data_IF_634094605792
#
_entry.id   IF_634094605792
#
_cell.length_a   1.000
_cell.length_b   1.000
_cell.length_c   1.000
_cell.angle_alpha   90.00
_cell.angle_beta   90.00
_cell.angle_gamma   90.00
#
_symmetry.space_group_name_H-M   'P 1'
#
loop_
_entity.id
_entity.type
_entity.pdbx_description
1 polymer ?
#
# COMPACT_ATOMS: atom_id res chain seq x y z
N UNK A 1 16.10 -3.79 -13.48
CA UNK A 1 14.85 -4.29 -12.77
C UNK A 1 14.55 -4.16 -11.50
N UNK A 2 13.45 -4.01 -11.06
CA UNK A 2 13.26 -4.06 -9.63
C UNK A 2 13.01 -5.49 -9.37
N UNK A 3 13.53 -5.54 -7.96
CA UNK A 3 13.48 -6.87 -7.54
C UNK A 3 12.67 -7.37 -6.38
N UNK A 4 11.86 -8.00 -7.30
CA UNK A 4 10.42 -8.12 -5.66
C UNK A 4 10.78 -9.80 -5.67
N UNK A 5 9.95 -10.10 -4.23
CA UNK A 5 10.41 -11.20 -3.46
C UNK A 5 9.24 -12.33 -3.43
N UNK A 6 8.51 -13.05 -3.93
CA UNK A 6 6.80 -13.98 -4.10
C UNK A 6 6.93 -14.33 -2.34
N UNK A 7 6.20 -13.95 -1.83
CA UNK A 7 5.56 -14.21 -0.41
C UNK A 7 3.86 -14.82 -1.13
N UNK A 8 3.58 -15.40 -1.22
CA UNK A 8 2.01 -15.68 -1.11
C UNK A 8 1.29 -15.48 -0.05
N UNK A 9 -0.04 -14.98 -0.21
CA UNK A 9 -1.06 -14.74 0.66
C UNK A 9 -1.75 -15.75 0.30
N UNK A 10 -2.58 -16.53 0.95
CA UNK A 10 -3.87 -16.98 0.46
C UNK A 10 -5.22 -16.49 0.56
N UNK A 11 -5.08 -14.71 1.11
CA UNK A 11 -6.33 -13.93 1.54
C UNK A 11 -6.93 -13.07 0.97
N UNK A 12 -7.08 -13.84 -0.38
CA UNK A 12 -7.55 -12.85 -1.67
C UNK A 12 -8.65 -14.20 -2.46
N UNK A 13 -9.37 -12.85 -3.27
CA UNK A 13 -10.74 -13.21 -4.15
C UNK A 13 -10.45 -12.35 -5.42
N UNK A 14 -11.06 -12.91 -5.95
CA UNK A 14 -11.25 -12.23 -7.46
C UNK A 14 -12.27 -10.88 -7.30
N UNK A 15 -11.60 -10.18 -8.12
CA UNK A 15 -12.07 -8.85 -8.45
C UNK A 15 -13.31 -8.64 -9.00
N UNK A 16 -14.77 -7.68 -9.31
CA UNK A 16 -15.56 -7.47 -9.65
C UNK A 16 -15.23 -7.75 -11.16
N UNK A 17 -15.93 -8.06 -12.24
CA UNK A 17 -15.84 -8.00 -13.35
C UNK A 17 -16.15 -6.93 -14.29
N UNK A 18 -15.16 -6.48 -15.19
CA UNK A 18 -14.44 -5.47 -15.92
C UNK A 18 -14.19 -4.09 -14.33
N UNK A 19 -13.27 -4.69 -13.09
CA UNK A 19 -13.30 -2.98 -12.53
C UNK A 19 -11.44 -3.03 -13.15
N UNK A 20 -11.30 -1.93 -13.12
CA UNK A 20 -10.26 -1.28 -13.51
C UNK A 20 -9.36 -0.96 -12.18
N UNK A 21 -8.21 -1.46 -12.57
CA UNK A 21 -7.09 -0.91 -10.83
C UNK A 21 -7.07 0.64 -11.47
N UNK A 22 -7.19 1.23 -10.47
CA UNK A 22 -7.15 2.86 -10.82
C UNK A 22 -6.70 3.24 -9.44
N UNK A 23 -5.87 3.04 -8.64
CA UNK A 23 -5.74 3.27 -7.27
C UNK A 23 -4.83 3.02 -6.45
N UNK A 24 -4.35 3.22 -5.89
CA UNK A 24 -2.92 2.82 -4.61
C UNK A 24 -3.56 3.39 -3.45
N UNK A 25 -3.58 2.60 -2.46
CA UNK A 25 -3.36 2.66 -0.81
C UNK A 25 -2.15 2.31 -0.20
N UNK A 26 -2.17 2.57 0.81
CA UNK A 26 -0.60 3.05 1.33
C UNK A 26 -0.78 2.76 2.33
N UNK A 27 -0.28 1.66 3.72
CA UNK A 27 -0.62 1.17 5.03
C UNK A 27 0.95 1.47 5.62
N UNK A 28 0.91 1.68 6.93
CA UNK A 28 2.11 0.84 7.65
C UNK A 28 1.45 -0.44 8.39
N UNK A 29 2.52 -1.21 8.50
CA UNK A 29 2.07 -2.80 8.91
C UNK A 29 1.87 -2.30 10.58
N UNK A 30 2.30 -1.44 11.41
CA UNK A 30 1.73 -1.00 12.83
C UNK A 30 2.11 -2.67 13.62
N UNK A 31 2.96 -2.94 13.07
CA UNK A 31 4.15 -4.31 13.74
C UNK A 31 5.72 -3.70 13.85
N UNK A 32 6.24 -4.63 14.96
CA UNK A 32 7.70 -4.53 14.92
C UNK A 32 8.01 -4.74 14.00
N UNK A 33 8.57 -5.69 13.26
CA UNK A 33 9.12 -6.55 12.39
C UNK A 33 8.23 -6.65 10.85
N UNK A 34 8.99 -6.75 9.86
CA UNK A 34 8.35 -7.37 8.33
C UNK A 34 8.34 -8.52 8.35
N UNK A 35 8.98 -9.57 9.39
CA UNK A 35 8.81 -10.99 9.80
C UNK A 35 7.21 -11.10 10.31
N UNK A 36 6.79 -10.39 11.42
CA UNK A 36 5.76 -10.39 11.76
C UNK A 36 4.13 -9.60 11.05
N UNK A 37 4.73 -8.62 10.27
CA UNK A 37 3.73 -8.23 9.24
C UNK A 37 3.52 -9.54 8.11
N UNK A 38 4.71 -9.86 7.78
CA UNK A 38 4.22 -10.91 6.69
C UNK A 38 3.77 -12.10 7.10
N UNK A 39 3.68 -12.76 8.69
CA UNK A 39 3.33 -13.79 9.05
C UNK A 39 1.24 -13.65 9.40
N UNK A 40 1.20 -12.18 10.03
CA UNK A 40 -0.25 -12.06 9.80
C UNK A 40 -0.78 -11.81 8.46
N UNK A 41 -0.20 -11.28 7.16
CA UNK A 41 -0.84 -11.08 5.95
C UNK A 41 -0.87 -12.23 5.12
N UNK A 42 -0.12 -12.93 5.41
CA UNK A 42 -0.17 -14.70 5.03
C UNK A 42 -1.35 -15.70 5.99
N UNK A 43 -1.13 -15.49 7.18
CA UNK A 43 -2.15 -16.45 8.18
C UNK A 43 -3.58 -15.83 7.44
N UNK A 44 -4.38 -17.23 7.49
CA UNK A 44 -6.00 -17.39 6.81
C UNK A 44 -7.21 -17.17 8.05
N UNK A 45 -5.98 -17.39 8.83
CA UNK A 45 -7.12 -17.13 10.36
C UNK A 45 -7.38 -15.32 10.85
N UNK A 46 -6.29 -14.55 10.08
CA UNK A 46 -6.43 -13.05 9.96
C UNK A 46 -7.21 -12.32 9.33
N UNK A 47 -7.26 -12.92 8.12
CA UNK A 47 -8.21 -12.34 7.07
C UNK A 47 -8.16 -10.82 6.39
N UNK A 48 -6.94 -11.19 6.23
CA UNK A 48 -6.07 -9.50 5.94
C UNK A 48 -4.98 -9.89 4.69
N UNK A 49 -4.57 -9.41 3.65
CA UNK A 49 -3.72 -9.11 3.08
C UNK A 49 -3.34 -7.82 2.44
N UNK A 50 -2.38 -7.47 1.82
CA UNK A 50 -2.00 -6.73 0.64
C UNK A 50 -1.08 -7.23 -0.83
N UNK A 51 -1.19 -6.32 -1.58
CA UNK A 51 -0.36 -6.57 -2.79
C UNK A 51 1.19 -6.73 -2.23
N UNK A 52 1.75 -5.87 -1.77
CA UNK A 52 3.14 -6.16 -1.53
C UNK A 52 3.17 -5.64 -0.07
N UNK A 53 4.00 -5.64 0.41
CA UNK A 53 4.59 -4.91 1.42
C UNK A 53 6.69 -4.85 1.01
N UNK A 54 6.59 -3.51 1.79
CA UNK A 54 8.49 -3.27 2.16
C UNK A 54 8.87 -2.98 2.80
N UNK A 55 10.32 -3.54 2.97
CA UNK A 55 10.76 -3.48 4.28
C UNK A 55 11.60 -2.12 4.34
N UNK A 56 12.18 -2.12 5.54
CA UNK A 56 12.60 -0.43 6.16
C UNK A 56 13.93 -0.78 4.79
N UNK A 57 14.53 -1.71 4.35
CA UNK A 57 15.67 -1.81 3.68
C UNK A 57 15.60 -1.51 2.09
N UNK A 58 14.53 -1.66 2.07
CA UNK A 58 13.64 -1.38 0.49
C UNK A 58 13.39 -2.69 -0.13
N UNK A 59 13.41 -3.75 0.33
CA UNK A 59 12.86 -5.34 0.19
C UNK A 59 11.66 -5.08 0.07
N UNK A 60 11.50 -5.90 -1.27
CA UNK A 60 9.80 -5.44 -1.80
C UNK A 60 9.75 -7.10 -2.19
N UNK A 61 8.00 -7.21 -1.23
CA UNK A 61 7.36 -8.67 -1.26
C UNK A 61 6.20 -8.58 -2.06
N UNK A 62 6.08 -9.42 -2.86
CA UNK A 62 4.83 -9.41 -3.01
C UNK A 62 3.79 -10.92 -2.79
N UNK A 63 2.52 -10.64 -2.61
CA UNK A 63 1.83 -11.39 -1.58
C UNK A 63 0.61 -11.55 -2.14
N UNK A 64 0.04 -10.37 -3.07
CA UNK A 64 -1.11 -11.60 -3.91
C UNK A 64 -1.06 -10.14 -5.31
N UNK A 65 -1.49 -11.07 -6.35
CA UNK A 65 -1.45 -10.60 -7.61
C UNK A 65 -2.19 -9.54 -7.60
N UNK A 66 -1.75 -8.43 -8.60
CA UNK A 66 -2.52 -7.50 -9.00
C UNK A 66 -3.44 -7.27 -9.30
N UNK A 67 -3.87 -8.33 -10.21
CA UNK A 67 -5.29 -8.71 -10.68
C UNK A 67 -6.56 -9.34 -10.05
N UNK A 68 -5.84 -10.00 -8.97
CA UNK A 68 -6.75 -10.21 -7.65
C UNK A 68 -6.87 -8.89 -6.48
N UNK A 69 -7.76 -9.38 -5.84
CA UNK A 69 -8.26 -8.58 -4.54
C UNK A 69 -7.78 -9.12 -3.56
N UNK A 70 -6.50 -8.43 -3.02
CA UNK A 70 -6.31 -8.17 -1.92
C UNK A 70 -7.49 -7.90 -0.62
N UNK A 71 -7.23 -7.84 0.29
CA UNK A 71 -8.24 -7.71 1.66
C UNK A 71 -7.53 -6.77 2.58
N UNK A 72 -7.09 -5.15 2.19
CA UNK A 72 -6.33 -4.86 2.91
C UNK A 72 -6.91 -3.19 3.40
N UNK A 73 -8.57 -2.37 2.85
CA UNK A 73 -9.22 -1.47 2.92
C UNK A 73 -10.15 -2.01 3.91
N UNK A 74 -10.79 -2.68 4.28
CA UNK A 74 -11.97 -3.14 4.74
C UNK A 74 -13.06 -2.08 4.43
N UNK A 75 -14.07 -1.66 5.76
CA UNK A 75 -15.16 -1.00 4.95
C UNK A 75 -14.38 0.00 4.50
N UNK A 76 -15.05 0.93 3.55
CA UNK A 76 -13.95 2.41 2.45
C UNK A 76 -14.55 2.51 1.40
N UNK A 77 -14.52 3.92 1.38
CA UNK A 77 -15.10 4.66 0.48
C UNK A 77 -14.23 5.54 -0.33
N UNK A 78 -14.01 5.87 -1.82
CA UNK A 78 -13.12 6.97 -2.09
C UNK A 78 -14.02 7.31 -3.37
N UNK A 79 -14.35 8.73 -3.54
CA UNK A 79 -15.14 9.52 -4.77
C UNK A 79 -16.41 8.60 -5.10
N UNK A 80 -16.98 8.33 -3.67
CA UNK A 80 -18.06 7.91 -3.67
C UNK A 80 -18.47 6.32 -4.48
N UNK A 81 -17.40 5.63 -4.59
CA UNK A 81 -17.32 4.33 -4.57
C UNK A 81 -16.68 3.49 -3.66
N UNK A 82 -17.69 2.52 -2.81
CA UNK A 82 -17.56 1.75 -2.13
C UNK A 82 -16.73 0.51 -2.14
N UNK A 83 -16.03 0.08 -0.97
CA UNK A 83 -14.99 -1.25 -1.41
C UNK A 83 -13.47 -1.17 -1.93
N UNK A 84 -12.97 -0.19 -1.68
CA UNK A 84 -11.81 0.06 -2.15
C UNK A 84 -11.26 -1.09 -2.69
N UNK A 85 -11.12 -2.04 -2.12
CA UNK A 85 -10.45 -3.10 -2.29
C UNK A 85 -10.65 -3.66 -3.84
N UNK A 86 -11.77 -3.29 -4.46
CA UNK A 86 -12.24 -3.49 -5.80
C UNK A 86 -11.25 -2.97 -6.41
N UNK A 87 -11.19 -1.92 -6.91
CA UNK A 87 -10.21 -1.31 -7.96
C UNK A 87 -8.48 -0.47 -6.85
N UNK A 88 -8.52 -1.22 -5.96
CA UNK A 88 -7.11 -0.65 -5.60
C UNK A 88 -6.18 -1.85 -5.48
N UNK A 89 -4.66 -1.01 -5.22
CA UNK A 89 -3.68 -1.82 -5.00
C UNK A 89 -3.28 -1.48 -3.37
N UNK A 90 -3.07 -2.44 -2.88
CA UNK A 90 -2.83 -2.04 -1.41
C UNK A 90 -0.92 -2.49 -1.26
N UNK A 91 -0.23 -1.44 -0.36
CA UNK A 91 0.77 -1.20 -0.48
C UNK A 91 1.52 -1.15 1.57
N UNK A 92 1.48 -2.37 2.23
CA UNK A 92 2.13 -2.39 3.24
C UNK A 92 4.04 -2.08 3.58
N UNK A 93 3.76 -0.82 4.03
CA UNK A 93 5.28 -0.30 4.38
C UNK A 93 5.69 -0.73 5.59
N UNK A 94 6.69 -1.39 6.01
CA UNK A 94 7.52 -1.70 7.51
C UNK A 94 6.99 -0.67 8.01
N UNK A 95 6.79 -0.32 9.44
CA UNK A 95 6.72 0.95 9.90
C UNK A 95 5.57 0.42 11.54
N UNK A 96 6.37 0.92 12.49
CA UNK A 96 5.47 0.56 13.90
C UNK A 96 4.60 1.45 14.15
N UNK A 97 3.91 2.18 13.27
CA UNK A 97 2.84 2.80 13.22
C UNK A 97 2.60 3.53 14.52
N UNK A 98 1.00 3.57 14.39
CA UNK A 98 0.63 3.93 16.23
C UNK A 98 0.76 2.88 17.49
N UNK A 99 0.48 1.32 17.43
CA UNK A 99 0.99 0.39 18.65
C UNK A 99 2.35 0.32 18.92
N UNK A 100 3.09 -0.43 18.09
CA UNK A 100 3.97 -0.30 17.89
C UNK A 100 5.34 0.26 18.13
N UNK A 101 4.74 1.34 17.84
CA UNK A 101 5.47 2.75 17.50
C UNK A 101 4.95 4.00 18.52
N UNK A 102 4.38 4.66 17.96
CA UNK A 102 3.92 6.06 18.53
C UNK A 102 3.22 5.52 20.53
N UNK A 103 2.13 4.90 20.11
CA UNK A 103 1.96 4.61 21.58
C UNK A 103 3.28 3.96 22.44
N UNK A 104 4.00 3.30 21.97
CA UNK A 104 5.09 3.04 22.67
C UNK A 104 6.46 4.28 23.32
N UNK A 105 6.50 5.30 22.56
CA UNK A 105 7.75 6.10 22.60
C UNK A 105 7.41 7.17 22.28
N UNK A 106 6.15 7.91 22.33
CA UNK A 106 5.85 9.16 21.92
C UNK A 106 6.38 9.77 20.78
N UNK A 107 6.55 9.11 19.55
CA UNK A 107 7.26 9.66 18.44
C UNK A 107 6.67 8.60 17.44
N UNK A 108 6.04 9.31 16.31
CA UNK A 108 5.98 8.76 15.03
C UNK A 108 7.41 8.01 14.78
N UNK A 109 7.69 6.98 14.20
CA UNK A 109 8.64 6.67 13.34
C UNK A 109 9.08 7.13 11.65
N UNK A 110 9.83 7.18 11.93
CA UNK A 110 9.83 7.77 10.49
C UNK A 110 9.99 6.35 9.38
N UNK A 111 9.35 6.84 7.78
CA UNK A 111 9.83 5.96 6.69
C UNK A 111 11.21 5.68 6.81
N UNK A 112 12.23 5.02 6.36
CA UNK A 112 13.90 4.79 5.56
C UNK A 112 13.36 5.75 4.38
N UNK A 113 14.85 6.19 3.97
CA UNK A 113 14.91 6.50 2.41
C UNK A 113 15.10 5.66 1.99
N UNK A 114 16.14 4.22 1.84
CA UNK A 114 15.41 2.95 1.18
C UNK A 114 13.83 2.45 0.63
N UNK A 115 13.03 2.55 1.50
CA UNK A 115 11.85 2.15 1.81
C UNK A 115 10.92 3.01 0.84
N UNK A 116 11.35 4.43 0.97
CA UNK A 116 10.38 5.41 0.13
C UNK A 116 11.60 5.28 -1.33
N UNK A 117 12.57 4.84 -1.57
CA UNK A 117 12.82 4.86 -3.16
C UNK A 117 12.30 3.72 -3.30
N UNK A 118 12.44 2.67 -2.84
CA UNK A 118 11.90 1.18 -3.25
C UNK A 118 10.10 1.44 -3.80
N UNK A 119 9.42 2.16 -2.83
CA UNK A 119 8.34 2.43 -2.80
C UNK A 119 7.59 3.28 -4.07
N UNK A 120 8.77 3.94 -4.20
CA UNK A 120 8.33 5.37 -5.88
C UNK A 120 8.99 4.19 -6.81
N UNK A 121 10.03 3.25 -7.12
CA UNK A 121 9.97 2.40 -7.87
C UNK A 121 8.88 1.56 -8.57
N UNK A 122 8.25 0.97 -7.21
CA UNK A 122 6.75 0.00 -7.30
C UNK A 122 5.73 1.07 -7.82
N UNK A 123 5.69 2.21 -7.34
CA UNK A 123 4.84 3.02 -8.17
C UNK A 123 4.84 3.20 -9.62
N UNK A 124 6.01 3.80 -9.83
CA UNK A 124 5.92 3.80 -11.75
C UNK A 124 6.36 2.38 -12.55
N UNK A 125 6.18 1.84 -11.46
CA UNK A 125 5.92 0.20 -12.20
C UNK A 125 4.52 0.13 -12.70
N UNK A 126 3.86 0.67 -10.93
CA UNK A 126 2.28 0.23 -11.32
C UNK A 126 1.65 0.74 -12.08
N UNK A 127 1.93 2.44 -12.07
CA UNK A 127 1.39 3.17 -12.75
C UNK A 127 1.71 2.87 -14.79
N UNK A 128 3.08 2.32 -14.91
CA UNK A 128 2.84 2.24 -16.20
C UNK A 128 2.27 1.03 -16.63
N UNK A 129 1.49 0.16 -15.93
CA UNK A 129 0.86 -1.34 -16.13
C UNK A 129 -0.73 -0.62 -15.85
N UNK A 130 -0.74 -0.44 -15.16
CA UNK A 130 -2.46 0.20 -14.75
C UNK A 130 -2.76 2.04 -14.66
N UNK A 131 -4.29 2.47 -15.28
CA UNK A 131 -4.39 3.42 -15.45
C UNK A 131 -4.53 4.34 -14.19
N UNK A 132 -3.65 4.05 -13.17
CA UNK A 132 -3.25 5.19 -11.77
C UNK A 132 -2.89 6.62 -11.85
N UNK A 133 -3.80 7.55 -11.69
CA UNK A 133 -3.08 8.79 -11.67
C UNK A 133 -2.50 9.03 -10.61
N UNK A 134 -1.49 10.21 -10.48
CA UNK A 134 -0.70 10.46 -9.13
C UNK A 134 -1.67 10.63 -7.62
N UNK A 135 -3.03 11.65 -8.24
CA UNK A 135 -3.88 12.05 -7.21
C UNK A 135 -4.75 10.25 -6.33
N UNK A 136 -4.80 9.40 -7.17
CA UNK A 136 -5.14 8.14 -6.56
C UNK A 136 -4.17 7.40 -5.69
N UNK A 137 -3.31 7.60 -5.57
CA UNK A 137 -2.05 7.30 -5.01
C UNK A 137 -2.28 8.45 -2.70
N UNK A 138 -2.76 7.11 -2.32
CA UNK A 138 -3.82 7.52 -0.95
C UNK A 138 -3.63 6.79 -0.04
N UNK A 139 -3.95 7.33 1.60
CA UNK A 139 -3.55 7.18 2.37
C UNK A 139 -5.26 5.78 3.13
N UNK A 140 -4.76 4.68 3.81
CA UNK A 140 -5.74 4.37 4.50
C UNK A 140 -6.61 5.25 5.08
N UNK A 141 -6.12 6.43 5.71
CA UNK A 141 -6.42 7.34 6.63
C UNK A 141 -7.69 8.05 5.68
N UNK A 142 -7.35 8.54 4.01
CA UNK A 142 -8.06 8.80 3.17
C UNK A 142 -9.66 8.48 2.95
N UNK A 143 -9.22 6.70 3.11
CA UNK A 143 -10.85 6.10 2.62
C UNK A 143 -11.50 5.29 3.69
N UNK A 144 -10.95 5.72 5.01
CA UNK A 144 -11.77 5.32 6.18
C UNK A 144 -11.53 6.09 7.47
N UNK A 145 -11.71 7.23 7.17
CA UNK A 145 -11.35 8.54 7.98
C UNK A 145 -12.26 7.99 9.45
N UNK A 146 -11.64 8.51 10.45
CA UNK A 146 -11.86 8.21 11.70
C UNK A 146 -11.23 6.60 12.48
N UNK A 147 -11.47 5.72 11.28
CA UNK A 147 -10.99 4.49 11.75
C UNK A 147 -9.78 3.83 11.61
N UNK A 148 -8.87 4.79 10.74
CA UNK A 148 -8.00 4.61 9.94
C UNK A 148 -7.16 5.84 9.89
N UNK A 149 -5.45 5.12 10.66
CA UNK A 149 -4.53 6.46 10.18
C UNK A 149 -3.47 6.28 9.53
N UNK A 150 -3.18 5.26 8.97
CA UNK A 150 -2.00 4.68 8.49
C UNK A 150 -2.15 5.53 6.71
N UNK A 151 -0.95 5.78 6.09
CA UNK A 151 -0.03 5.76 6.49
C UNK A 151 1.03 6.51 7.98
N UNK A 152 -0.36 7.64 8.23
CA UNK A 152 0.40 8.78 8.77
C UNK A 152 0.61 9.94 9.29
N UNK A 153 1.47 11.11 9.85
CA UNK A 153 1.30 12.15 9.89
C UNK A 153 2.63 11.90 9.45
N UNK A 154 4.05 11.09 9.83
CA UNK A 154 5.76 11.17 9.74
C UNK A 154 5.60 10.36 8.35
N UNK A 155 4.59 10.42 7.29
CA UNK A 155 4.67 9.55 6.13
C UNK A 155 5.28 10.63 5.26
N UNK A 156 6.13 11.03 4.48
CA UNK A 156 7.21 11.95 3.55
C UNK A 156 5.85 12.41 2.05
N UNK A 157 4.83 12.70 2.02
CA UNK A 157 4.05 12.81 0.92
C UNK A 157 4.68 13.23 -0.15
N UNK A 158 5.33 14.60 0.44
CA UNK A 158 5.90 15.60 -0.74
C UNK A 158 6.85 15.00 -1.54
N UNK A 159 7.63 13.62 -1.19
CA UNK A 159 8.63 12.76 -1.50
C UNK A 159 7.69 11.55 -2.74
N UNK A 160 6.64 11.30 -2.25
CA UNK A 160 5.70 10.76 -3.22
C UNK A 160 4.77 11.38 -4.45
N UNK A 161 4.34 12.64 -4.15
CA UNK A 161 3.51 13.11 -5.01
C UNK A 161 4.28 14.04 -5.59
N UNK A 162 5.35 13.93 -6.55
CA UNK A 162 5.92 14.70 -7.18
C UNK A 162 6.30 14.23 -8.37
N UNK A 163 5.41 14.66 -9.83
CA UNK A 163 6.18 14.63 -11.11
C UNK A 163 6.83 14.51 -11.84
N UNK A 164 8.01 14.31 -10.80
CA UNK A 164 9.60 14.25 -11.44
C UNK A 164 10.01 12.74 -11.14
N UNK A 165 9.41 11.86 -10.77
CA UNK A 165 9.26 10.69 -10.21
C UNK A 165 9.01 9.48 -10.93
N UNK A 166 7.72 9.88 -11.92
CA UNK A 166 6.95 9.38 -12.60
C UNK A 166 6.62 9.28 -14.01
N UNK A 167 6.67 8.48 -15.23
CA UNK A 167 6.51 8.36 -16.69
C UNK A 167 5.33 9.44 -16.67
N UNK A 168 5.72 10.46 -17.35
CA UNK A 168 4.64 11.62 -18.19
C UNK A 168 3.78 11.31 -18.38
N UNK A 169 2.10 11.32 -17.79
CA UNK A 169 1.05 11.23 -18.52
C UNK A 169 1.29 11.12 -19.62
N UNK A 170 1.23 10.69 -20.90
CA UNK A 170 1.16 10.32 -22.18
C UNK A 170 -0.40 11.58 -22.24
N UNK A 171 -0.04 12.65 -23.15
CA UNK A 171 -1.16 13.40 -23.56
C UNK A 171 -2.67 13.09 -23.97
N UNK A 172 -3.70 12.32 -23.45
CA UNK A 172 -4.99 11.84 -23.52
C UNK A 172 -5.30 13.42 -23.70
N UNK A 173 -5.52 14.00 -25.08
CA UNK A 173 -6.25 15.21 -25.68
C UNK A 173 -7.60 14.30 -26.23
#
# INVERSE_FOLDING_TARGET
>A
MLKIIPYPSPNFNDRPDATKIDCVVLHYTDVATMKEALQILTDPKCEVSSHYAIDEDGTIYQLVDDEKRAWHAGPSSWEGQDNVNHFSIGIELQNGGYFAGYALTGFWPKFPDAQIDALKKLLAQLMAKHPIPLNRIIGHEDIAPGRKTDPGPAFPWEKIRTRKHYPSESLLI
#
